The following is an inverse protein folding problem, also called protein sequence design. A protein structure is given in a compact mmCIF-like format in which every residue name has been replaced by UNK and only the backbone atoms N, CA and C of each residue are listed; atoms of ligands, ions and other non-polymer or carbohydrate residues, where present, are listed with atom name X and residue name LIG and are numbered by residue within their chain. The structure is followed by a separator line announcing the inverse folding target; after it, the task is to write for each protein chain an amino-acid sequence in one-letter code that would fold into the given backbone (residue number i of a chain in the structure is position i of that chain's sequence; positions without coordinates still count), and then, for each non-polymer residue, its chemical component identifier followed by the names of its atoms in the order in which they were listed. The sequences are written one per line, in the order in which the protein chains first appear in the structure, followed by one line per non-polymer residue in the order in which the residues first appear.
data_IF_282819973183
#
_entry.id   IF_282819973183
#
_cell.length_a   1.000
_cell.length_b   1.000
_cell.length_c   1.000
_cell.angle_alpha   90.00
_cell.angle_beta   90.00
_cell.angle_gamma   90.00
#
_symmetry.space_group_name_H-M   'P 1'
#
loop_
_entity.id
_entity.type
_entity.pdbx_description
1 polymer ?
#
# COMPACT_ATOMS: atom_id res chain seq x y z
N UNK A 1 6.59 8.96 3.47
CA UNK A 1 6.41 9.91 2.96
C UNK A 1 5.33 9.60 1.80
N UNK A 2 4.19 10.32 1.61
CA UNK A 2 3.18 9.98 0.21
C UNK A 2 3.24 11.38 -0.17
N UNK A 3 2.59 11.25 -1.95
CA UNK A 3 2.40 11.77 -2.70
C UNK A 3 1.14 12.07 -3.43
N UNK A 4 0.69 12.85 -4.36
CA UNK A 4 0.12 13.18 -4.96
C UNK A 4 -0.21 12.25 -5.97
N UNK A 5 -0.39 11.93 -7.27
CA UNK A 5 -0.40 11.35 -8.43
C UNK A 5 0.21 12.42 -9.49
N UNK A 6 1.13 12.83 -9.75
CA UNK A 6 1.81 13.60 -11.04
C UNK A 6 1.71 12.96 -12.11
N UNK A 7 0.64 12.77 -12.71
CA UNK A 7 0.09 12.04 -14.08
C UNK A 7 0.44 13.23 -15.26
N UNK A 8 1.04 14.47 -14.49
CA UNK A 8 1.52 15.32 -15.34
C UNK A 8 2.85 15.46 -16.23
N UNK A 9 3.39 14.91 -15.11
CA UNK A 9 5.01 14.10 -15.73
C UNK A 9 5.30 12.80 -16.41
N UNK A 10 6.44 12.86 -16.96
CA UNK A 10 7.35 11.56 -17.44
C UNK A 10 7.12 10.77 -17.24
N UNK A 11 7.64 10.70 -15.66
CA UNK A 11 7.97 9.67 -14.54
C UNK A 11 6.75 9.40 -14.17
N UNK A 12 5.65 10.36 -14.05
CA UNK A 12 4.64 9.63 -12.88
C UNK A 12 4.90 10.42 -11.61
N UNK A 13 6.21 11.23 -11.35
CA UNK A 13 6.51 12.00 -10.25
C UNK A 13 7.88 11.20 -9.51
N UNK A 14 7.87 9.88 -9.96
CA UNK A 14 8.57 9.27 -9.45
C UNK A 14 10.21 9.70 -8.58
N UNK A 15 10.61 10.82 -9.77
CA UNK A 15 11.46 11.32 -9.29
C UNK A 15 11.61 12.26 -8.17
N UNK A 16 10.65 12.56 -7.39
CA UNK A 16 10.08 13.34 -6.31
C UNK A 16 10.16 12.18 -5.41
N UNK A 17 10.13 10.77 -5.09
CA UNK A 17 10.27 10.15 -4.46
C UNK A 17 11.99 9.85 -4.69
N UNK A 18 12.26 9.61 -5.12
CA UNK A 18 13.77 9.54 -4.93
C UNK A 18 14.39 10.50 -4.80
N UNK A 19 14.18 11.68 -5.31
CA UNK A 19 14.95 12.71 -4.43
C UNK A 19 14.69 13.07 -2.72
N UNK A 20 13.64 12.61 -2.84
CA UNK A 20 13.19 12.70 -1.32
C UNK A 20 14.03 11.64 -0.47
N UNK A 21 14.13 10.55 -0.58
CA UNK A 21 14.55 8.99 -0.22
C UNK A 21 15.87 9.54 -0.11
N UNK A 22 16.93 10.07 -1.04
CA UNK A 22 18.20 10.51 -1.18
C UNK A 22 18.72 11.79 -0.20
N UNK A 23 17.69 12.62 -0.38
CA UNK A 23 17.90 13.70 0.58
C UNK A 23 18.00 13.50 2.09
N UNK A 24 16.45 12.42 2.36
CA UNK A 24 16.87 12.02 3.57
C UNK A 24 18.17 11.06 4.26
N UNK A 25 18.15 10.10 3.28
CA UNK A 25 19.78 9.47 3.80
C UNK A 25 20.75 10.15 3.64
N UNK A 26 21.25 11.39 2.93
CA UNK A 26 22.04 12.39 2.94
C UNK A 26 21.98 12.53 4.36
N UNK A 27 21.05 12.94 5.24
CA UNK A 27 21.30 13.89 6.00
C UNK A 27 21.09 12.38 8.11
N UNK A 28 20.48 11.35 7.07
CA UNK A 28 20.28 10.24 8.23
C UNK A 28 20.64 8.87 7.91
N UNK A 29 21.55 7.98 8.08
CA UNK A 29 21.18 6.55 7.81
C UNK A 29 20.33 5.70 8.89
N UNK A 30 20.05 5.92 9.58
CA UNK A 30 19.18 5.82 10.49
C UNK A 30 18.29 5.28 10.54
N UNK A 31 17.33 6.37 9.82
CA UNK A 31 15.62 7.07 9.82
C UNK A 31 15.70 5.52 8.60
N UNK A 32 14.22 4.96 9.51
CA UNK A 32 13.57 4.09 8.43
C UNK A 32 12.64 4.77 7.56
N UNK A 33 11.95 4.58 6.26
CA UNK A 33 11.40 5.57 5.00
C UNK A 33 10.51 4.50 4.40
N UNK A 34 9.42 4.59 4.59
CA UNK A 34 7.95 4.41 3.54
C UNK A 34 7.53 4.88 2.70
N UNK A 35 7.32 4.51 1.39
CA UNK A 35 6.75 5.09 0.46
C UNK A 35 5.74 5.39 0.00
N UNK A 36 4.51 5.86 -0.15
CA UNK A 36 3.42 5.87 -0.76
C UNK A 36 3.45 5.95 -1.55
N UNK A 37 3.28 4.86 -2.69
CA UNK A 37 3.22 5.34 -4.30
C UNK A 37 1.90 5.46 -5.05
N UNK A 38 1.64 6.49 -5.96
CA UNK A 38 0.90 6.02 -6.98
C UNK A 38 0.91 4.95 -7.49
N UNK A 39 -0.02 4.43 -8.45
CA UNK A 39 0.15 2.98 -9.62
C UNK A 39 1.02 3.57 -10.76
N UNK A 40 1.66 4.80 -11.07
CA UNK A 40 2.23 5.42 -11.95
C UNK A 40 1.90 4.87 -13.22
N UNK A 41 0.27 4.14 -13.60
CA UNK A 41 -0.45 4.29 -14.83
C UNK A 41 -0.12 2.87 -14.95
N UNK A 42 1.27 2.03 -14.45
CA UNK A 42 1.32 0.50 -14.85
C UNK A 42 2.86 0.75 -15.26
N UNK A 43 3.38 1.57 -15.39
CA UNK A 43 4.32 1.93 -16.40
C UNK A 43 5.68 1.42 -14.86
N UNK A 44 6.62 0.49 -15.79
CA UNK A 44 7.63 -0.12 -15.06
C UNK A 44 9.35 0.45 -14.12
N UNK A 45 9.10 1.05 -15.15
CA UNK A 45 10.42 2.03 -15.33
C UNK A 45 10.43 3.26 -14.14
N UNK A 46 9.26 3.78 -13.30
CA UNK A 46 8.92 4.83 -12.75
C UNK A 46 8.97 3.63 -11.30
N UNK A 47 8.81 2.67 -11.21
CA UNK A 47 8.22 1.91 -9.83
C UNK A 47 9.94 1.60 -9.55
N UNK A 48 10.27 1.06 -10.32
CA UNK A 48 12.07 0.62 -10.86
C UNK A 48 13.07 1.60 -9.81
N UNK A 49 12.99 3.01 -10.51
CA UNK A 49 13.57 4.13 -10.06
C UNK A 49 13.51 4.46 -8.86
N UNK A 50 12.21 4.16 -8.04
CA UNK A 50 12.02 3.72 -6.79
C UNK A 50 12.29 2.84 -5.56
N UNK A 51 12.54 2.04 -6.44
CA UNK A 51 13.02 0.97 -5.78
C UNK A 51 14.85 1.11 -5.58
N UNK A 52 15.21 1.42 -6.42
CA UNK A 52 16.30 1.65 -7.05
C UNK A 52 17.11 2.68 -5.27
N UNK A 53 16.31 3.52 -5.50
CA UNK A 53 16.36 4.52 -4.22
C UNK A 53 16.10 3.92 -2.75
N UNK A 54 15.76 2.19 -2.37
CA UNK A 54 16.29 1.75 -2.08
C UNK A 54 14.98 2.10 -0.52
N UNK A 55 14.44 2.62 -0.74
CA UNK A 55 13.13 2.63 0.78
C UNK A 55 12.73 1.28 1.51
N UNK A 56 12.61 1.47 3.03
CA UNK A 56 13.00 0.41 3.92
C UNK A 56 11.27 -0.67 3.48
N UNK A 57 10.19 0.35 3.39
CA UNK A 57 9.13 -0.15 3.21
C UNK A 57 8.20 0.34 1.39
N UNK A 58 7.95 0.01 0.79
CA UNK A 58 7.06 0.26 -0.09
C UNK A 58 5.67 -0.09 0.07
N UNK A 59 4.56 0.78 0.01
CA UNK A 59 3.26 1.36 0.19
C UNK A 59 2.52 1.50 -1.28
N UNK A 60 1.68 0.47 -1.38
CA UNK A 60 0.49 1.02 -2.45
C UNK A 60 -0.33 0.87 -1.90
N UNK A 61 -1.66 1.52 -2.16
CA UNK A 61 -3.12 1.39 -1.37
C UNK A 61 -3.72 0.62 -2.36
N UNK A 62 -4.67 -0.25 -2.74
CA UNK A 62 -5.53 -1.06 -3.50
C UNK A 62 -7.08 0.11 -3.00
N UNK A 63 -6.97 0.58 -1.60
CA UNK A 63 -8.09 1.22 -1.16
C UNK A 63 -9.50 0.77 -1.47
N UNK A 64 -10.03 -0.05 -1.97
CA UNK A 64 -11.14 -0.50 -1.79
C UNK A 64 -11.48 -2.19 -2.86
N UNK A 65 -12.43 -2.71 -2.77
CA UNK A 65 -12.16 -3.74 -3.49
C UNK A 65 -13.26 -3.96 -4.98
N UNK A 66 -12.59 -4.84 -5.49
CA UNK A 66 -12.17 -5.12 -7.31
C UNK A 66 -13.96 -4.17 -7.93
N UNK A 67 -14.66 -4.28 -7.25
CA UNK A 67 -16.41 -4.06 -7.49
C UNK A 67 -16.34 -2.60 -7.72
N UNK A 68 -15.60 -2.09 -6.87
CA UNK A 68 -15.80 -0.10 -6.28
C UNK A 68 -14.84 0.33 -6.87
N UNK A 69 -13.63 0.05 -7.72
CA UNK A 69 -12.41 0.81 -8.09
C UNK A 69 -12.79 1.62 -8.73
N UNK A 70 -13.56 1.61 -10.00
CA UNK A 70 -13.88 2.56 -11.06
C UNK A 70 -14.58 3.61 -10.14
N UNK A 71 -15.83 3.27 -9.62
CA UNK A 71 -16.39 4.92 -8.53
C UNK A 71 -15.59 4.93 -7.57
N UNK A 72 -14.72 4.46 -6.84
CA UNK A 72 -14.16 5.21 -6.01
C UNK A 72 -12.72 5.88 -6.53
N UNK A 73 -11.37 5.68 -7.34
CA UNK A 73 -10.35 5.46 -8.27
C UNK A 73 -10.75 5.46 -9.50
N UNK A 74 -11.26 6.07 -10.38
CA UNK A 74 -11.06 6.39 -11.44
C UNK A 74 -10.13 6.32 -12.12
N UNK A 75 -9.02 6.77 -11.85
CA UNK A 75 -7.53 6.70 -12.64
C UNK A 75 -6.68 5.40 -12.36
N UNK A 76 -7.50 4.26 -11.01
CA UNK A 76 -6.52 3.96 -11.04
C UNK A 76 -7.39 2.05 -11.22
N UNK A 77 -6.48 1.08 -11.04
CA UNK A 77 -7.04 -0.28 -11.82
C UNK A 77 -6.40 -1.44 -10.60
N UNK A 78 -7.39 -2.25 -10.31
CA UNK A 78 -7.09 -3.31 -9.18
C UNK A 78 -6.25 -4.10 -9.47
N UNK A 79 -6.08 -5.03 -10.68
CA UNK A 79 -5.31 -5.13 -11.24
C UNK A 79 -4.35 -5.34 -10.90
N UNK A 80 -3.96 -3.80 -11.87
CA UNK A 80 -2.55 -2.70 -12.06
C UNK A 80 -2.04 -2.60 -10.32
N UNK A 81 -2.73 -2.00 -9.44
CA UNK A 81 -2.38 -1.83 -7.84
C UNK A 81 -1.68 -2.77 -7.56
N UNK A 82 -2.31 -4.49 -7.40
CA UNK A 82 -1.93 -5.91 -6.81
C UNK A 82 -0.38 -6.16 -8.08
N UNK A 83 -0.17 -5.71 -9.33
CA UNK A 83 0.79 -5.93 -9.82
C UNK A 83 1.55 -4.93 -10.01
N UNK A 84 1.30 -3.83 -9.08
CA UNK A 84 2.69 -3.08 -8.86
C UNK A 84 3.56 -3.80 -7.70
N UNK A 85 2.64 -3.99 -6.26
CA UNK A 85 2.50 -4.48 -5.11
C UNK A 85 3.55 -5.85 -5.44
N UNK A 86 3.08 -7.05 -6.20
CA UNK A 86 3.86 -7.92 -6.25
C UNK A 86 5.37 -7.47 -7.06
N UNK A 87 5.48 -6.80 -7.69
CA UNK A 87 6.44 -6.77 -8.57
C UNK A 87 7.73 -6.16 -7.38
N UNK A 88 7.31 -5.17 -6.44
CA UNK A 88 8.24 -4.85 -5.66
C UNK A 88 8.62 -6.29 -4.49
N UNK A 89 7.81 -6.97 -4.11
CA UNK A 89 7.62 -8.01 -3.24
C UNK A 89 8.86 -8.96 -4.01
N UNK A 90 8.73 -9.29 -5.22
CA UNK A 90 9.52 -9.64 -5.59
C UNK A 90 10.53 -9.65 -6.16
N UNK A 91 11.07 -8.01 -5.99
CA UNK A 91 12.57 -7.46 -5.98
C UNK A 91 12.54 -7.45 -4.21
N UNK A 92 12.64 -7.75 -3.74
CA UNK A 92 12.88 -7.98 -1.97
C UNK A 92 12.31 -7.34 -0.88
N UNK A 93 11.59 -6.06 -1.38
CA UNK A 93 11.00 -5.49 -0.54
C UNK A 93 9.61 -5.83 0.38
N UNK A 94 9.90 -4.80 1.39
CA UNK A 94 8.92 -5.21 2.29
C UNK A 94 7.41 -4.54 1.80
N UNK A 95 6.25 -4.95 1.69
CA UNK A 95 5.76 -4.20 0.86
C UNK A 95 4.35 -4.15 1.43
N UNK A 96 3.38 -2.80 1.72
CA UNK A 96 2.59 -2.72 2.10
C UNK A 96 0.67 -2.04 1.17
N UNK A 97 -0.28 -2.58 1.65
CA UNK A 97 -1.50 -1.62 1.12
C UNK A 97 -2.07 -1.83 2.52
N UNK A 98 -3.28 -1.00 2.22
CA UNK A 98 -4.53 -0.12 2.41
C UNK A 98 -5.69 -0.42 1.98
N UNK A 99 -6.66 -0.86 2.46
CA UNK A 99 -7.96 -0.96 2.42
C UNK A 99 -8.87 0.30 3.37
N UNK A 100 -9.84 0.88 2.58
CA UNK A 100 -11.00 1.49 3.44
C UNK A 100 -11.93 0.94 3.22
N UNK A 101 -13.07 1.01 3.99
CA UNK A 101 -14.18 0.36 4.41
C UNK A 101 -15.36 1.29 4.45
N UNK A 102 -16.53 1.07 4.39
CA UNK A 102 -17.77 2.32 4.75
C UNK A 102 -18.26 2.71 3.44
N UNK A 103 -17.73 2.01 2.27
CA UNK A 103 -18.14 2.67 1.08
C UNK A 103 -19.23 1.99 -0.04
N UNK A 104 -19.28 0.96 0.61
CA UNK A 104 -20.11 -0.23 -0.12
C UNK A 104 -20.05 -1.51 -0.38
N UNK A 105 -18.89 -2.26 0.06
CA UNK A 105 -18.25 -2.97 -0.01
C UNK A 105 -19.23 -4.20 0.95
N UNK A 106 -18.61 -5.56 0.71
CA UNK A 106 -19.11 -6.38 1.65
C UNK A 106 -18.22 -6.87 2.53
N UNK A 107 -18.60 -7.80 3.62
CA UNK A 107 -17.58 -8.31 4.43
C UNK A 107 -16.53 -9.56 3.56
N UNK A 108 -17.37 -10.21 2.60
CA UNK A 108 -16.77 -11.62 2.12
C UNK A 108 -15.80 -10.70 0.58
N UNK A 109 -16.10 -9.68 0.27
CA UNK A 109 -15.28 -8.71 -0.86
C UNK A 109 -14.37 -8.25 -0.19
N UNK A 110 -13.65 -7.69 1.26
CA UNK A 110 -12.66 -7.59 1.72
C UNK A 110 -12.41 -8.55 2.03
N UNK A 111 -12.45 -9.64 2.14
CA UNK A 111 -12.15 -11.13 2.53
C UNK A 111 -11.21 -11.40 1.38
N UNK A 112 -11.99 -11.45 0.17
CA UNK A 112 -11.40 -11.48 -1.30
C UNK A 112 -10.15 -10.74 -1.13
N UNK A 113 -10.12 -9.25 -0.96
CA UNK A 113 -9.72 -8.71 -1.66
C UNK A 113 -8.01 -9.00 -0.69
N UNK A 114 -8.17 -8.92 0.81
CA UNK A 114 -7.05 -9.45 1.62
C UNK A 114 -6.34 -11.13 1.34
N UNK A 115 -7.37 -11.82 0.44
CA UNK A 115 -6.55 -13.55 0.07
C UNK A 115 -5.92 -12.59 -1.18
N UNK A 116 -6.04 -12.04 -2.30
CA UNK A 116 -5.82 -11.18 -3.20
C UNK A 116 -4.45 -10.77 -3.03
N UNK A 117 -4.00 -9.80 -1.84
CA UNK A 117 -3.48 -9.32 -1.27
C UNK A 117 -2.20 -10.26 -0.49
N UNK A 118 -2.72 -11.23 0.13
CA UNK A 118 -1.79 -12.55 0.55
C UNK A 118 -0.80 -13.43 -0.87
N UNK A 119 -1.94 -13.45 -1.66
CA UNK A 119 -1.44 -14.35 -2.50
C UNK A 119 -0.21 -13.59 -3.56
N UNK A 120 -0.65 -12.53 -3.71
CA UNK A 120 1.01 -11.89 -4.12
C UNK A 120 2.15 -11.74 -2.96
N UNK A 121 2.03 -12.07 -2.06
CA UNK A 121 3.02 -11.47 -0.96
C UNK A 121 2.99 -10.68 -0.21
N UNK A 122 1.70 -9.49 -0.04
CA UNK A 122 1.88 -8.22 0.62
C UNK A 122 2.13 -8.51 2.32
N UNK A 123 3.39 -7.88 2.57
CA UNK A 123 3.63 -8.39 3.89
C UNK A 123 2.89 -7.18 5.54
N UNK A 124 1.87 -6.39 5.02
CA UNK A 124 1.26 -5.28 5.77
C UNK A 124 -0.12 -4.61 4.89
N UNK A 125 -0.91 -4.78 5.88
CA UNK A 125 -2.07 -4.07 5.77
C UNK A 125 -2.77 -3.61 6.26
N UNK A 126 -3.20 -2.39 6.13
CA UNK A 126 -4.36 -1.82 6.90
C UNK A 126 -5.67 -1.69 6.35
N UNK A 127 -6.76 -1.64 7.17
CA UNK A 127 -8.11 -1.74 6.82
C UNK A 127 -8.75 -0.27 8.44
N UNK A 128 -8.65 0.69 7.38
CA UNK A 128 -9.13 1.76 8.21
C UNK A 128 -10.83 2.39 7.64
N UNK A 129 -11.67 2.72 8.71
CA UNK A 129 -13.09 3.19 8.35
C UNK A 129 -13.01 4.83 7.27
N UNK A 130 -13.53 4.37 6.34
CA UNK A 130 -14.23 5.90 5.14
C UNK A 130 -14.29 6.92 6.16
N UNK A 131 -13.69 8.11 6.32
CA UNK A 131 -14.68 9.11 6.74
C UNK A 131 -14.52 10.15 5.27
N UNK A 132 -15.82 10.26 5.13
CA UNK A 132 -16.24 11.24 3.92
C UNK A 132 -15.58 12.52 3.91
N UNK A 133 -15.01 12.84 2.92
CA UNK A 133 -14.25 14.48 3.55
C UNK A 133 -15.51 15.55 3.24
N UNK A 134 -16.44 15.42 2.23
CA UNK A 134 -17.14 16.21 2.00
C UNK A 134 -18.50 15.60 1.48
N UNK A 135 -19.66 16.94 1.43
CA UNK A 135 -20.74 15.92 0.65
C UNK A 135 -20.74 15.72 -1.21
N UNK A 136 -19.69 16.31 -1.49
CA UNK A 136 -19.24 15.48 -3.09
C UNK A 136 -18.79 14.96 -3.20
N UNK A 137 -17.94 13.86 -2.12
CA UNK A 137 -17.66 12.45 -2.29
C UNK A 137 -18.74 11.18 -1.80
N UNK A 138 -18.15 10.47 -2.42
CA UNK A 138 -18.67 9.20 -2.38
C UNK A 138 -19.45 9.22 -1.08
N UNK A 139 -20.94 8.69 -0.82
CA UNK A 139 -21.50 9.13 1.02
C UNK A 139 -21.02 7.79 1.40
N UNK A 140 -21.07 7.55 2.83
CA UNK A 140 -20.66 6.39 3.67
C UNK A 140 -22.10 5.71 3.57
N UNK A 141 -21.57 4.14 3.04
CA UNK A 141 -22.86 3.30 2.75
C UNK A 141 -22.76 2.40 4.28
N UNK A 142 -21.63 2.83 5.19
CA UNK A 142 -21.73 1.81 6.09
C UNK A 142 -20.95 2.16 7.44
N UNK A 143 -21.00 2.13 8.71
CA UNK A 143 -19.96 2.39 9.79
C UNK A 143 -19.97 0.86 10.34
N UNK A 144 -18.87 0.17 9.94
CA UNK A 144 -18.53 -1.08 10.31
C UNK A 144 -18.29 -0.87 11.09
N UNK A 145 -18.55 -2.20 12.20
CA UNK A 145 -18.69 -2.39 13.68
C UNK A 145 -16.97 -2.90 14.11
N UNK A 146 -16.86 -2.38 15.76
CA UNK A 146 -15.04 -3.11 15.79
C UNK A 146 -14.93 -4.48 15.71
N UNK A 147 -16.10 -5.86 16.07
CA UNK A 147 -15.17 -6.49 16.14
C UNK A 147 -15.72 -7.19 14.51
N UNK A 148 -16.02 -6.74 13.57
CA UNK A 148 -15.84 -6.82 12.13
C UNK A 148 -13.95 -6.43 11.76
N UNK A 149 -13.81 -5.74 11.92
CA UNK A 149 -12.42 -5.12 12.45
C UNK A 149 -11.05 -6.02 12.42
N UNK A 150 -11.76 -6.85 14.14
CA UNK A 150 -11.04 -7.99 14.62
C UNK A 150 -11.18 -9.09 13.23
N UNK A 151 -11.85 -9.48 13.17
CA UNK A 151 -12.28 -10.60 11.89
C UNK A 151 -11.44 -10.57 10.94
N UNK A 152 -11.00 -9.92 10.28
CA UNK A 152 -10.42 -9.14 8.97
C UNK A 152 -9.01 -9.23 9.20
N UNK A 153 -8.81 -8.64 10.79
CA UNK A 153 -7.19 -8.79 11.24
C UNK A 153 -6.95 -11.00 11.23
N UNK A 154 -7.81 -11.26 12.04
CA UNK A 154 -7.89 -12.47 12.24
C UNK A 154 -7.47 -13.26 10.82
N UNK A 155 -8.16 -13.13 9.86
CA UNK A 155 -8.16 -13.60 8.31
C UNK A 155 -7.45 -13.38 7.59
N UNK A 156 -6.69 -12.23 7.40
CA UNK A 156 -5.31 -12.02 6.99
C UNK A 156 -4.17 -11.92 7.32
N UNK A 157 -4.52 -12.54 8.45
CA UNK A 157 -3.24 -13.10 9.41
C UNK A 157 -3.50 -14.49 9.05
N UNK A 158 -4.10 -15.53 9.03
CA UNK A 158 -4.61 -16.93 8.84
C UNK A 158 -4.11 -16.73 7.48
N UNK A 159 -4.70 -16.09 6.37
CA UNK A 159 -4.46 -15.89 5.12
C UNK A 159 -2.46 -15.71 4.75
N UNK A 160 -1.74 -15.47 5.63
CA UNK A 160 -0.19 -15.31 5.64
C UNK A 160 0.21 -14.10 5.63
N UNK A 161 -0.46 -13.23 5.84
CA UNK A 161 -0.18 -11.57 5.78
C UNK A 161 0.27 -11.03 7.21
N UNK A 162 1.61 -10.98 6.89
CA UNK A 162 2.90 -10.57 8.53
C UNK A 162 1.90 -9.91 9.43
N UNK A 163 1.39 -8.76 8.51
CA UNK A 163 0.73 -7.76 9.62
C UNK A 163 -0.27 -7.02 9.46
N UNK A 164 -1.52 -7.72 9.86
CA UNK A 164 -2.55 -6.61 9.50
C UNK A 164 -2.90 -5.74 10.60
N UNK A 165 -3.34 -4.31 10.34
CA UNK A 165 -3.66 -3.51 11.40
C UNK A 165 -5.18 -3.68 10.55
N UNK A 166 -6.14 -2.98 11.55
CA UNK A 166 -7.71 -3.12 11.02
C UNK A 166 -8.29 -1.97 12.76
N UNK A 167 -8.60 -1.05 12.26
CA UNK A 167 -9.64 -0.09 13.25
C UNK A 167 -10.17 1.09 12.36
N UNK A 168 -11.35 1.60 13.14
CA UNK A 168 -12.02 2.67 12.40
C UNK A 168 -11.17 3.93 12.33
N UNK A 169 -10.33 3.87 12.99
CA UNK A 169 -9.25 4.79 12.93
C UNK A 169 -7.63 4.82 12.43
N UNK A 170 -7.79 3.79 12.19
CA UNK A 170 -6.55 3.33 11.19
C UNK A 170 -6.22 4.02 10.19
N UNK A 171 -5.20 4.18 9.45
CA UNK A 171 -4.88 5.32 8.43
C UNK A 171 -3.16 4.27 8.09
N UNK A 172 -3.19 4.86 6.68
CA UNK A 172 -1.99 3.89 6.09
C UNK A 172 -0.48 4.42 6.75
N UNK A 173 -0.37 5.15 7.48
CA UNK A 173 0.55 6.12 8.33
C UNK A 173 1.04 5.75 9.60
N UNK A 174 -0.46 4.88 10.35
CA UNK A 174 -1.11 5.45 11.64
C UNK A 174 -0.16 3.79 12.35
N UNK A 175 0.46 3.93 12.91
CA UNK A 175 1.52 3.29 13.96
C UNK A 175 2.75 2.18 12.66
N UNK A 176 2.89 2.83 11.48
CA UNK A 176 3.79 1.95 10.54
C UNK A 176 5.50 1.69 11.27
N UNK A 177 5.96 2.54 12.38
CA UNK A 177 7.10 1.59 12.92
C UNK A 177 6.61 0.58 13.62
N UNK A 178 5.43 0.58 14.22
CA UNK A 178 5.37 -0.93 15.04
C UNK A 178 5.17 -2.16 14.39
N UNK A 179 4.56 -1.42 12.83
CA UNK A 179 4.10 -2.36 12.22
C UNK A 179 5.52 -3.16 11.36
N UNK A 180 6.81 -2.15 11.40
CA UNK A 180 7.58 -2.38 10.82
C UNK A 180 8.92 -3.03 11.68
N UNK A 181 8.68 -3.27 13.05
CA UNK A 181 9.18 -4.00 14.10
C UNK A 181 8.78 -5.49 14.43
N UNK A 182 7.66 -5.91 13.63
CA UNK A 182 6.77 -6.90 14.07
C UNK A 182 7.40 -7.87 12.95
N UNK A 183 8.01 -7.79 11.52
CA UNK A 183 8.42 -8.21 10.44
C UNK A 183 9.85 -8.98 10.66
N UNK A 184 10.49 -8.16 11.85
CA UNK A 184 12.01 -8.59 12.22
C UNK A 184 12.58 -7.91 10.74
N UNK A 185 14.14 -7.31 10.78
CA UNK A 185 14.78 -7.03 9.98
C UNK A 185 15.12 -8.46 8.76
N UNK A 186 14.98 -8.54 7.43
CA UNK A 186 14.77 -9.58 6.67
C UNK A 186 15.89 -8.71 5.74
N UNK A 187 16.64 -9.45 5.81
CA UNK A 187 18.14 -9.49 5.12
C UNK A 187 17.71 -8.77 3.35
N UNK A 188 18.08 -7.47 3.29
CA UNK A 188 18.56 -7.06 2.31
C UNK A 188 18.79 -7.40 0.94
N UNK A 189 18.51 -7.78 -0.06
CA UNK A 189 19.55 -8.36 -0.72
C UNK A 189 20.38 -7.14 -1.35
N UNK A 190 21.46 -7.40 -2.07
CA UNK A 190 21.83 -5.63 -3.28
C UNK A 190 21.42 -5.70 -4.30
N UNK A 191 20.79 -5.41 -5.21
CA UNK A 191 20.46 -5.48 -6.45
C UNK A 191 21.34 -5.32 -6.97
N UNK A 192 21.82 -6.56 -7.90
CA UNK A 192 22.39 -7.08 -9.01
C UNK A 192 22.25 -6.58 -9.88
N UNK A 193 22.72 -5.62 -10.57
CA UNK A 193 22.52 -4.98 -11.69
C UNK A 193 22.84 -5.74 -13.00
N UNK A 194 21.62 -6.70 -13.00
CA UNK A 194 22.25 -8.04 -14.31
C UNK A 194 20.72 -8.24 -14.68
N UNK A 195 20.36 -7.30 -15.72
CA UNK A 195 18.56 -7.69 -16.65
C UNK A 195 19.48 -6.87 -18.02
N UNK A 196 20.68 -7.05 -18.71
CA UNK A 196 19.92 -6.43 -20.17
C UNK A 196 19.39 -7.03 -20.90
#
# INVERSE_FOLDING_TARGET
MTAVARDDLNDGGASGFVDTINAIRKETSTTRIEVLIPDFKGLKEPLEEVLEANPDILNHNLETVARLQRAVRPSAGYGRSLAMLARAKRAGFTTKSGLIVGMGETDAEIDSALADLAAIGVDIVTIGQYLRPTTHHIPIQRWVEPSIFTSWIKNGTQLGIGHVQASPLTRSSYHASQAAQGLGDSNKPALDAQYT
#
